data_IF_168357077351
#
_entry.id   IF_168357077351
#
_cell.length_a   1.000
_cell.length_b   1.000
_cell.length_c   1.000
_cell.angle_alpha   90.00
_cell.angle_beta   90.00
_cell.angle_gamma   90.00
#
_symmetry.space_group_name_H-M   'P 1'
#
loop_
_entity.id
_entity.type
_entity.pdbx_description
1 polymer ?
#
# COMPACT_ATOMS: atom_id res chain seq x y z
N UNK A 1 -25.64 29.75 -13.08
CA UNK A 1 -24.43 29.67 -12.79
C UNK A 1 -23.32 28.20 -12.42
N UNK A 2 -22.43 27.97 -12.98
CA UNK A 2 -22.11 26.49 -12.24
C UNK A 2 -21.22 26.67 -11.37
N UNK A 3 -21.53 26.67 -10.16
CA UNK A 3 -21.59 27.09 -8.48
C UNK A 3 -20.58 25.76 -8.24
N UNK A 4 -19.46 26.12 -7.48
CA UNK A 4 -18.34 24.82 -6.62
C UNK A 4 -18.45 25.56 -5.21
N UNK A 5 -18.06 24.66 -4.73
CA UNK A 5 -17.62 24.73 -3.05
C UNK A 5 -16.88 26.08 -2.97
N UNK A 6 -16.39 26.11 -3.64
CA UNK A 6 -15.19 27.94 -3.26
C UNK A 6 -15.82 28.79 -3.56
N UNK A 7 -16.48 29.04 -4.78
CA UNK A 7 -17.35 30.12 -5.19
C UNK A 7 -17.30 30.67 -4.09
N UNK A 8 -17.05 32.17 -4.21
CA UNK A 8 -17.30 33.46 -3.20
C UNK A 8 -16.60 33.15 -2.28
N UNK A 9 -15.47 32.43 -1.75
CA UNK A 9 -14.56 31.94 -0.70
C UNK A 9 -13.46 32.86 -1.72
N UNK A 10 -12.38 32.77 -0.60
CA UNK A 10 -10.99 32.72 -1.14
C UNK A 10 -10.24 32.11 -1.95
N UNK A 11 -10.63 30.80 -2.09
CA UNK A 11 -10.41 29.54 -2.75
C UNK A 11 -11.20 29.74 -4.22
N UNK A 12 -12.01 30.40 -4.48
CA UNK A 12 -12.76 30.91 -5.58
C UNK A 12 -11.51 30.77 -6.87
N UNK A 13 -11.64 30.04 -7.68
CA UNK A 13 -10.28 30.14 -9.06
C UNK A 13 -10.42 31.57 -9.53
N UNK A 14 -11.90 32.25 -9.39
CA UNK A 14 -11.32 33.06 -10.33
C UNK A 14 -10.73 34.31 -9.50
N UNK A 15 -11.21 34.14 -8.38
CA UNK A 15 -11.04 35.60 -7.48
C UNK A 15 -9.35 35.27 -7.03
N UNK A 16 -8.44 33.82 -7.10
CA UNK A 16 -7.38 33.53 -7.34
C UNK A 16 -6.52 33.87 -8.36
N UNK A 17 -6.73 33.62 -10.07
CA UNK A 17 -6.64 34.08 -10.94
C UNK A 17 -6.40 35.55 -11.35
N UNK A 18 -7.28 36.58 -10.47
CA UNK A 18 -7.90 37.85 -10.65
C UNK A 18 -6.79 38.47 -9.33
N UNK A 19 -6.49 38.47 -8.18
CA UNK A 19 -5.03 38.20 -7.13
C UNK A 19 -3.77 38.22 -7.51
N UNK A 20 -3.40 37.03 -8.19
CA UNK A 20 -2.36 36.99 -8.22
C UNK A 20 -1.84 36.32 -10.33
N UNK A 21 -2.15 36.56 -10.80
CA UNK A 21 -2.34 37.42 -12.65
C UNK A 21 -1.97 36.26 -12.74
N UNK A 22 -1.77 34.56 -12.17
CA UNK A 22 -1.19 33.42 -13.04
C UNK A 22 -2.93 32.36 -13.38
N UNK A 23 -2.74 31.39 -13.87
CA UNK A 23 -3.52 30.10 -14.24
C UNK A 23 -3.49 29.39 -13.24
N UNK A 24 -4.35 29.28 -12.75
CA UNK A 24 -5.24 28.16 -11.66
C UNK A 24 -5.76 26.99 -12.03
N UNK A 25 -5.33 25.96 -12.03
CA UNK A 25 -5.80 24.66 -12.30
C UNK A 25 -6.67 23.89 -10.72
N UNK A 26 -7.39 23.46 -10.65
CA UNK A 26 -7.99 22.60 -9.55
C UNK A 26 -9.07 21.40 -9.81
N UNK A 27 -8.95 20.72 -9.18
CA UNK A 27 -9.92 19.25 -9.31
C UNK A 27 -11.33 20.07 -7.91
N UNK A 28 -12.26 20.01 -8.40
CA UNK A 28 -13.39 20.28 -7.01
C UNK A 28 -15.04 19.73 -7.22
N UNK A 29 -16.02 19.38 -6.96
CA UNK A 29 -17.20 18.35 -7.46
C UNK A 29 -18.30 19.64 -7.39
N UNK A 30 -18.66 19.86 -8.87
CA UNK A 30 -19.73 20.81 -9.57
C UNK A 30 -20.91 20.31 -8.67
N UNK A 31 -21.38 21.27 -7.72
CA UNK A 31 -22.57 21.12 -7.49
C UNK A 31 -23.98 21.79 -7.80
N UNK A 32 -24.57 21.22 -8.72
CA UNK A 32 -26.33 21.12 -9.95
C UNK A 32 -26.78 20.13 -10.06
N UNK A 33 -27.80 20.65 -10.67
CA UNK A 33 -29.08 19.13 -11.41
C UNK A 33 -28.47 18.04 -11.34
N UNK A 34 -27.18 18.23 -11.38
CA UNK A 34 -26.27 16.85 -11.69
C UNK A 34 -25.00 16.80 -10.83
N UNK A 35 -23.82 15.92 -9.87
CA UNK A 35 -23.28 16.15 -8.64
C UNK A 35 -22.14 15.58 -9.76
N UNK A 36 -21.05 16.14 -10.29
CA UNK A 36 -19.81 15.77 -11.39
C UNK A 36 -18.50 16.31 -10.77
N UNK A 37 -17.55 14.99 -10.97
CA UNK A 37 -16.35 15.58 -10.60
C UNK A 37 -15.64 16.44 -12.14
N UNK A 38 -15.39 17.67 -11.32
CA UNK A 38 -14.69 18.50 -12.61
C UNK A 38 -13.42 18.89 -12.24
N UNK A 39 -12.76 19.29 -13.51
CA UNK A 39 -10.95 19.68 -13.29
C UNK A 39 -11.55 21.19 -13.68
N UNK A 40 -11.27 22.32 -12.75
CA UNK A 40 -11.38 23.78 -13.29
C UNK A 40 -10.26 24.08 -13.26
N UNK A 41 -10.18 24.65 -14.92
CA UNK A 41 -8.89 25.77 -15.36
C UNK A 41 -9.45 27.08 -15.40
N UNK A 42 -8.72 28.42 -14.33
CA UNK A 42 -9.18 29.68 -14.51
C UNK A 42 -8.09 30.52 -14.99
N UNK A 43 -7.42 31.04 -16.34
CA UNK A 43 -6.95 31.87 -16.73
C UNK A 43 -7.14 33.12 -16.62
N UNK A 44 -6.38 34.27 -16.45
CA UNK A 44 -6.89 35.75 -16.19
C UNK A 44 -6.46 36.94 -17.63
N UNK A 45 -7.47 37.01 -17.83
CA UNK A 45 -7.22 38.09 -19.20
C UNK A 45 -7.13 39.45 -18.74
N UNK A 46 -7.04 40.15 -19.57
CA UNK A 46 -6.08 41.73 -19.19
C UNK A 46 -7.31 42.64 -20.07
N UNK A 47 -7.41 43.70 -19.99
CA UNK A 47 -7.86 45.08 -20.51
C UNK A 47 -7.30 45.58 -21.47
N UNK A 48 -7.40 46.57 -22.21
CA UNK A 48 -7.00 47.70 -22.89
C UNK A 48 -5.78 48.39 -22.35
N UNK A 49 -5.83 48.49 -20.94
CA UNK A 49 -4.85 48.87 -20.35
C UNK A 49 -3.57 48.31 -19.85
N UNK A 50 -3.70 46.52 -19.87
CA UNK A 50 -2.88 46.10 -19.25
C UNK A 50 -3.54 45.59 -17.91
N UNK A 51 -4.37 45.89 -17.01
CA UNK A 51 -4.47 45.06 -15.97
C UNK A 51 -5.60 44.10 -16.11
N UNK A 52 -5.91 43.48 -15.17
CA UNK A 52 -6.46 41.99 -15.22
C UNK A 52 -7.76 42.65 -15.09
N UNK A 53 -8.71 42.12 -15.69
CA UNK A 53 -10.19 42.72 -16.24
C UNK A 53 -11.04 41.44 -15.53
N UNK A 54 -10.59 40.26 -15.33
CA UNK A 54 -11.43 39.21 -15.36
C UNK A 54 -10.37 38.14 -15.34
N UNK A 55 -11.10 36.52 -15.03
CA UNK A 55 -10.66 35.22 -15.53
C UNK A 55 -11.69 34.68 -16.17
N UNK A 56 -11.43 33.62 -17.36
CA UNK A 56 -12.10 32.72 -17.97
C UNK A 56 -11.64 31.26 -17.43
N UNK A 57 -13.21 30.51 -17.39
CA UNK A 57 -13.03 29.47 -16.55
C UNK A 57 -13.58 28.37 -17.32
N UNK A 58 -12.70 27.14 -17.82
CA UNK A 58 -13.15 26.22 -18.51
C UNK A 58 -13.31 25.29 -17.29
N UNK A 59 -14.29 24.19 -17.13
CA UNK A 59 -14.64 23.22 -16.56
C UNK A 59 -14.63 22.16 -17.55
N UNK A 60 -13.61 20.92 -17.09
CA UNK A 60 -13.70 19.52 -17.55
C UNK A 60 -14.44 18.78 -16.92
N UNK A 61 -15.42 17.86 -17.22
CA UNK A 61 -15.80 17.00 -16.49
C UNK A 61 -14.87 15.41 -16.36
N UNK A 62 -14.63 15.24 -15.40
CA UNK A 62 -13.35 13.82 -14.97
C UNK A 62 -13.99 13.04 -13.88
N UNK A 63 -15.69 12.47 -14.53
CA UNK A 63 -16.72 12.00 -13.33
C UNK A 63 -15.58 10.54 -13.81
N UNK A 64 -16.29 10.51 -15.50
CA UNK A 64 -15.60 8.79 -15.73
C UNK A 64 -14.46 8.53 -15.28
N UNK A 65 -12.92 9.87 -15.72
CA UNK A 65 -11.61 9.49 -15.24
C UNK A 65 -11.62 9.08 -13.77
N UNK A 66 -12.47 9.73 -12.82
CA UNK A 66 -12.20 9.38 -11.74
C UNK A 66 -12.58 8.12 -11.29
N UNK A 67 -13.77 7.86 -11.66
CA UNK A 67 -14.17 6.13 -11.45
C UNK A 67 -13.47 5.19 -12.35
N UNK A 68 -12.96 5.47 -13.31
CA UNK A 68 -12.04 4.44 -13.52
C UNK A 68 -10.80 4.37 -12.70
N UNK A 69 -10.07 5.69 -12.66
CA UNK A 69 -8.75 5.35 -12.02
C UNK A 69 -9.21 4.67 -10.15
N UNK A 70 -10.40 4.98 -9.81
CA UNK A 70 -10.76 4.50 -8.29
C UNK A 70 -10.82 2.88 -8.98
N UNK A 71 -11.35 2.55 -9.82
CA UNK A 71 -11.99 1.08 -10.00
C UNK A 71 -10.73 0.22 -9.89
N UNK A 72 -9.50 1.11 -10.95
CA UNK A 72 -7.93 0.33 -11.36
C UNK A 72 -7.28 0.12 -10.25
N UNK A 73 -7.75 1.26 -8.71
CA UNK A 73 -7.04 1.39 -7.61
C UNK A 73 -7.15 0.00 -6.86
N UNK A 74 -8.89 0.09 -6.93
CA UNK A 74 -9.39 -1.16 -6.31
C UNK A 74 -8.95 -2.43 -6.34
N UNK A 75 -8.94 -2.51 -8.05
CA UNK A 75 -8.41 -3.39 -8.46
C UNK A 75 -6.96 -4.29 -7.76
N UNK A 76 -5.89 -2.93 -7.97
CA UNK A 76 -4.94 -3.40 -7.59
C UNK A 76 -4.98 -3.64 -5.91
N UNK A 77 -5.45 -3.03 -5.55
CA UNK A 77 -5.66 -3.07 -3.88
C UNK A 77 -6.13 -4.67 -3.48
N UNK A 78 -6.92 -5.11 -4.37
CA UNK A 78 -7.41 -6.32 -3.94
C UNK A 78 -6.52 -7.47 -4.86
N UNK A 79 -5.77 -7.18 -5.88
CA UNK A 79 -4.98 -8.39 -6.46
C UNK A 79 -3.92 -8.64 -4.99
N UNK A 80 -3.06 -7.59 -4.24
CA UNK A 80 -2.23 -7.09 -3.70
C UNK A 80 -2.95 -7.94 -1.96
N UNK A 81 -3.86 -7.75 -1.49
CA UNK A 81 -4.78 -8.78 -0.62
C UNK A 81 -4.85 -9.21 -0.65
N UNK A 82 -5.02 -9.78 -2.17
CA UNK A 82 -4.97 -11.79 -2.47
C UNK A 82 -3.88 -12.63 -2.82
N UNK A 83 -3.11 -11.75 -2.85
CA UNK A 83 -2.05 -12.29 -3.04
C UNK A 83 -0.76 -12.37 -2.10
N UNK A 84 -0.89 -12.05 -0.90
CA UNK A 84 -0.01 -12.59 0.73
C UNK A 84 -0.95 -12.30 1.18
N UNK A 85 -2.34 -13.34 1.89
CA UNK A 85 -3.30 -13.68 2.64
C UNK A 85 -2.51 -14.00 3.84
N UNK A 86 -2.36 -13.41 4.87
CA UNK A 86 -2.67 -13.48 6.40
C UNK A 86 -3.47 -14.51 7.10
N UNK A 87 -2.86 -15.52 7.32
CA UNK A 87 -4.12 -16.79 7.74
C UNK A 87 -3.80 -16.89 9.45
N UNK A 88 -4.97 -16.59 9.99
CA UNK A 88 -5.28 -17.23 11.36
C UNK A 88 -5.64 -18.36 11.26
N UNK A 89 -4.83 -19.76 11.77
CA UNK A 89 -4.70 -21.00 11.43
C UNK A 89 -5.18 -21.25 13.18
N UNK A 90 -4.91 -20.54 14.14
CA UNK A 90 -4.86 -21.19 15.23
C UNK A 90 -5.22 -19.80 15.74
N UNK A 91 -5.58 -19.98 17.39
CA UNK A 91 -5.90 -18.41 18.19
C UNK A 91 -4.35 -17.80 18.16
N UNK A 92 -3.17 -18.29 18.37
CA UNK A 92 -2.37 -17.97 18.39
C UNK A 92 -1.05 -18.57 17.66
N UNK A 93 -2.11 -18.42 16.30
CA UNK A 93 -1.17 -18.77 15.27
C UNK A 93 -1.42 -18.60 13.57
N UNK A 94 -0.34 -17.52 13.44
CA UNK A 94 -0.51 -17.14 12.05
C UNK A 94 0.43 -17.64 10.94
N UNK A 95 -0.15 -17.74 9.84
CA UNK A 95 0.05 -18.44 8.83
C UNK A 95 0.44 -17.19 7.54
N UNK A 96 1.72 -16.94 6.93
CA UNK A 96 2.01 -16.08 5.69
C UNK A 96 2.60 -16.90 4.69
N UNK A 97 1.84 -17.54 3.14
CA UNK A 97 2.07 -18.28 2.33
C UNK A 97 2.58 -16.65 1.85
N UNK A 98 4.21 -17.33 1.35
CA UNK A 98 4.40 -16.22 -0.25
C UNK A 98 4.39 -17.00 -1.25
N UNK A 99 3.65 -16.61 -2.69
CA UNK A 99 3.30 -16.92 -3.71
C UNK A 99 3.88 -16.13 -4.98
N UNK A 100 4.88 -16.33 -6.24
CA UNK A 100 5.17 -16.11 -6.82
C UNK A 100 6.56 -14.92 -6.69
N UNK A 101 6.96 -14.39 -7.08
CA UNK A 101 7.97 -12.90 -7.30
C UNK A 101 7.45 -12.47 -5.75
N UNK A 102 8.65 -11.97 -4.99
CA UNK A 102 8.62 -10.88 -4.13
C UNK A 102 9.94 -9.63 -4.12
N UNK A 103 9.23 -8.88 -4.78
CA UNK A 103 10.32 -7.62 -4.77
C UNK A 103 10.01 -6.53 -3.28
N UNK A 104 10.65 -5.44 -3.57
CA UNK A 104 10.74 -4.96 -2.29
C UNK A 104 9.52 -4.14 -1.70
N UNK A 105 9.03 -3.74 -3.08
CA UNK A 105 7.67 -3.13 -2.51
C UNK A 105 6.50 -3.74 -1.49
N UNK A 106 6.88 -5.08 -2.40
CA UNK A 106 5.46 -6.47 -1.93
C UNK A 106 6.10 -6.72 -0.41
N UNK A 107 7.27 -6.78 -0.13
CA UNK A 107 8.31 -7.16 0.82
C UNK A 107 7.62 -5.75 2.05
N UNK A 108 7.63 -4.92 1.77
CA UNK A 108 7.43 -3.68 2.74
C UNK A 108 5.70 -3.88 2.94
N UNK A 109 4.82 -4.17 2.08
CA UNK A 109 3.98 -4.36 2.52
C UNK A 109 3.42 -5.52 3.48
N UNK A 110 4.07 -6.83 2.99
CA UNK A 110 3.88 -7.84 3.58
C UNK A 110 4.28 -7.34 5.03
N UNK A 111 5.43 -6.57 5.51
CA UNK A 111 5.59 -6.49 6.63
C UNK A 111 4.85 -5.59 7.51
N UNK A 112 3.92 -4.47 6.75
CA UNK A 112 3.03 -3.67 7.23
C UNK A 112 1.69 -4.96 7.94
N UNK A 113 1.25 -4.81 6.91
CA UNK A 113 0.34 -6.29 6.99
C UNK A 113 0.76 -7.26 8.19
N UNK A 114 1.40 -7.71 8.20
CA UNK A 114 1.74 -8.76 9.30
C UNK A 114 1.53 -8.65 10.43
N UNK A 115 2.19 -7.05 10.73
CA UNK A 115 2.99 -6.55 12.30
C UNK A 115 1.10 -6.03 12.77
N UNK A 116 0.25 -5.39 11.85
CA UNK A 116 -0.76 -5.31 12.39
C UNK A 116 -1.94 -6.16 12.43
N UNK A 117 -1.83 -7.57 11.82
CA UNK A 117 -2.18 -8.77 12.06
C UNK A 117 -1.66 -9.53 13.57
N UNK A 118 -0.30 -9.57 13.82
CA UNK A 118 -0.13 -10.12 15.15
C UNK A 118 -0.74 -8.86 16.08
N UNK A 119 -0.55 -7.92 16.27
CA UNK A 119 -0.80 -7.06 16.79
C UNK A 119 -2.73 -7.06 17.20
N UNK A 120 -3.20 -7.63 16.02
CA UNK A 120 -4.85 -7.45 16.34
C UNK A 120 -5.05 -8.29 17.10
N UNK A 121 -4.90 -10.01 16.44
CA UNK A 121 -4.43 -10.99 16.84
C UNK A 121 -3.78 -11.49 18.03
N UNK A 122 -2.76 -10.92 18.98
CA UNK A 122 -2.08 -11.39 19.95
C UNK A 122 -1.23 -12.75 19.39
N UNK A 123 -1.21 -12.84 18.51
CA UNK A 123 -0.26 -13.99 18.02
C UNK A 123 0.82 -14.36 18.14
N UNK A 124 1.08 -15.72 19.40
CA UNK A 124 2.63 -16.31 19.56
C UNK A 124 2.97 -16.42 18.78
N UNK A 125 3.15 -17.32 17.72
CA UNK A 125 3.58 -17.73 16.69
C UNK A 125 2.99 -17.22 14.76
N UNK A 126 4.25 -17.26 14.28
CA UNK A 126 3.89 -16.80 12.59
C UNK A 126 4.26 -17.62 12.06
N UNK A 127 4.17 -18.26 11.38
CA UNK A 127 4.60 -19.29 9.90
C UNK A 127 4.99 -18.19 8.58
N UNK A 128 6.07 -18.34 8.08
CA UNK A 128 6.24 -17.52 6.78
C UNK A 128 6.62 -18.49 5.93
N UNK A 129 6.09 -19.11 4.97
CA UNK A 129 5.85 -19.92 3.96
C UNK A 129 6.26 -19.72 2.83
N UNK A 130 8.14 -20.27 2.37
CA UNK A 130 8.22 -19.54 0.80
C UNK A 130 7.96 -20.45 -0.37
N UNK A 131 7.34 -21.53 0.11
CA UNK A 131 7.79 -22.82 -1.00
C UNK A 131 6.57 -22.29 -2.35
N UNK A 132 5.74 -21.29 -2.17
CA UNK A 132 5.68 -20.79 -3.65
C UNK A 132 6.81 -19.86 -4.41
N UNK A 133 8.12 -19.74 -3.69
CA UNK A 133 8.79 -18.46 -4.10
C UNK A 133 9.92 -19.36 -5.25
N UNK A 134 9.90 -19.74 -6.39
CA UNK A 134 11.11 -19.80 -6.93
C UNK A 134 12.59 -19.35 -6.48
N UNK A 135 12.50 -17.84 -6.38
CA UNK A 135 13.71 -17.17 -6.76
C UNK A 135 13.32 -15.90 -5.64
N UNK A 136 13.91 -15.40 -4.98
CA UNK A 136 13.89 -13.88 -3.78
C UNK A 136 14.77 -13.14 -4.50
N UNK A 137 13.97 -11.61 -4.69
CA UNK A 137 15.60 -10.72 -4.46
C UNK A 137 16.24 -10.52 -3.51
N UNK A 138 17.40 -10.04 -3.57
CA UNK A 138 18.41 -9.14 -2.57
C UNK A 138 17.77 -8.41 -1.34
N UNK A 139 16.84 -7.83 -1.90
CA UNK A 139 16.44 -6.40 -1.25
C UNK A 139 15.05 -6.94 -0.57
N UNK A 140 14.41 -7.89 -1.14
CA UNK A 140 12.88 -8.56 -0.38
C UNK A 140 13.15 -9.20 0.27
N UNK A 141 14.75 -9.91 0.15
CA UNK A 141 15.48 -10.83 1.56
C UNK A 141 15.73 -9.97 2.70
N UNK A 142 16.22 -8.53 2.54
CA UNK A 142 16.32 -7.97 3.83
C UNK A 142 14.95 -7.10 4.64
N UNK A 143 14.41 -6.85 3.31
CA UNK A 143 12.55 -6.61 4.42
C UNK A 143 12.14 -7.86 4.62
N UNK A 144 11.98 -9.42 4.01
CA UNK A 144 11.21 -10.29 4.85
C UNK A 144 11.94 -10.35 6.28
N UNK A 145 13.12 -10.01 6.41
CA UNK A 145 14.07 -10.39 7.82
C UNK A 145 13.85 -9.16 9.09
N UNK A 146 13.46 -8.37 8.33
CA UNK A 146 13.06 -6.85 9.29
C UNK A 146 11.24 -7.30 9.44
N UNK A 147 10.85 -7.72 8.68
CA UNK A 147 9.52 -8.35 8.98
C UNK A 147 9.96 -9.47 10.42
N UNK A 148 10.64 -10.49 10.27
CA UNK A 148 10.69 -11.33 10.99
C UNK A 148 11.29 -10.80 12.53
N UNK A 149 11.93 -9.84 12.38
CA UNK A 149 12.48 -9.25 13.84
C UNK A 149 11.23 -8.00 14.44
N UNK A 150 10.97 -7.48 13.83
CA UNK A 150 9.83 -6.57 14.08
C UNK A 150 8.56 -7.60 14.71
N UNK A 151 8.51 -8.20 14.36
CA UNK A 151 7.57 -9.55 14.70
C UNK A 151 7.92 -10.06 15.89
N UNK A 152 9.26 -10.27 16.17
CA UNK A 152 9.84 -11.09 16.89
C UNK A 152 9.84 -9.55 18.31
N UNK A 153 10.20 -8.35 17.95
CA UNK A 153 9.71 -7.62 18.75
C UNK A 153 8.17 -6.98 19.34
N UNK A 154 7.06 -7.71 18.64
CA UNK A 154 5.78 -7.34 19.00
C UNK A 154 5.64 -8.93 20.02
N UNK A 155 6.79 -9.54 20.36
CA UNK A 155 6.70 -11.04 21.18
C UNK A 155 6.16 -12.40 20.67
N UNK A 156 6.19 -12.24 18.96
CA UNK A 156 6.12 -13.31 18.15
C UNK A 156 7.03 -13.80 18.05
N UNK A 157 7.26 -15.31 17.84
CA UNK A 157 8.35 -16.18 17.21
C UNK A 157 7.87 -16.51 15.79
N UNK A 158 8.51 -16.13 14.82
CA UNK A 158 8.76 -16.57 13.12
C UNK A 158 9.50 -17.71 13.15
N UNK A 159 8.75 -18.14 12.37
CA UNK A 159 9.10 -19.74 11.47
C UNK A 159 9.25 -19.66 10.54
N UNK A 160 10.16 -19.99 9.62
CA UNK A 160 9.82 -19.84 7.93
C UNK A 160 9.84 -21.16 7.75
N UNK A 161 9.68 -21.58 6.81
CA UNK A 161 9.25 -23.01 5.80
C UNK A 161 9.29 -22.67 4.39
N UNK A 162 9.36 -23.93 4.06
CA UNK A 162 9.68 -23.70 2.04
C UNK A 162 10.93 -23.00 1.68
N UNK A 163 11.96 -22.69 2.19
CA UNK A 163 12.44 -21.96 1.96
C UNK A 163 13.68 -23.03 0.47
N UNK A 164 13.79 -22.75 -0.42
CA UNK A 164 14.24 -22.78 -1.33
C UNK A 164 16.33 -23.01 -1.34
N UNK A 165 16.66 -23.89 -1.89
CA UNK A 165 18.21 -23.60 -1.88
C UNK A 165 18.91 -22.69 -2.52
N UNK A 166 18.54 -21.56 -3.82
CA UNK A 166 19.13 -20.87 -4.26
C UNK A 166 18.24 -19.49 -2.98
N UNK A 167 17.33 -19.64 -2.52
CA UNK A 167 17.11 -18.42 -1.64
C UNK A 167 17.93 -18.84 -0.25
N UNK A 168 17.92 -20.17 0.41
CA UNK A 168 18.76 -19.92 1.22
C UNK A 168 20.38 -19.84 0.44
N UNK A 169 20.97 -20.02 0.07
CA UNK A 169 22.25 -19.46 -0.81
C UNK A 169 22.17 -18.02 -0.46
N UNK A 170 20.87 -17.46 -1.37
CA UNK A 170 21.35 -15.73 -1.05
C UNK A 170 21.14 -15.35 0.11
N UNK A 171 20.56 -16.16 1.15
CA UNK A 171 20.65 -15.22 2.69
C UNK A 171 21.97 -15.66 3.63
N UNK A 172 22.52 -16.93 2.71
CA UNK A 172 24.04 -16.69 3.51
C UNK A 172 24.86 -16.04 2.84
N UNK A 173 25.06 -15.60 1.48
CA UNK A 173 25.15 -14.50 0.76
C UNK A 173 25.38 -13.47 1.39
N UNK A 174 24.36 -12.87 1.69
CA UNK A 174 24.00 -11.34 2.90
C UNK A 174 24.49 -11.35 3.49
N UNK A 175 25.50 -12.37 4.37
CA UNK A 175 25.84 -12.36 5.71
C UNK A 175 24.69 -12.59 6.93
N UNK A 176 23.12 -12.68 6.62
CA UNK A 176 22.44 -13.04 7.75
C UNK A 176 22.53 -13.96 8.77
N UNK A 177 22.43 -13.51 9.45
CA UNK A 177 22.46 -14.66 11.12
C UNK A 177 21.47 -15.46 11.17
N UNK A 178 21.73 -16.15 10.32
CA UNK A 178 20.52 -17.77 10.49
C UNK A 178 20.38 -18.63 11.56
N UNK A 179 21.17 -18.05 12.68
CA UNK A 179 21.18 -18.24 14.17
C UNK A 179 20.00 -17.42 14.52
N UNK A 180 19.69 -16.63 14.34
CA UNK A 180 18.51 -16.15 14.60
C UNK A 180 16.98 -16.31 14.14
N UNK A 181 16.80 -17.19 12.69
CA UNK A 181 16.03 -17.69 12.41
C UNK A 181 15.58 -19.13 12.76
N UNK A 182 14.27 -19.22 12.71
CA UNK A 182 14.11 -20.54 13.14
C UNK A 182 13.30 -20.69 11.55
N UNK A 183 14.31 -22.10 11.34
CA UNK A 183 13.72 -22.62 9.88
C UNK A 183 13.22 -23.98 9.99
N UNK A 184 12.31 -24.74 9.41
CA UNK A 184 11.41 -25.96 9.18
C UNK A 184 11.89 -26.26 7.65
N UNK A 185 11.58 -27.40 7.08
CA UNK A 185 11.97 -27.78 5.57
C UNK A 185 10.49 -27.27 4.73
N UNK A 186 9.31 -27.76 5.87
CA UNK A 186 8.04 -27.82 4.94
C UNK A 186 7.24 -27.48 6.09
N UNK A 187 6.06 -26.70 5.44
CA UNK A 187 4.91 -26.09 6.58
C UNK A 187 4.62 -26.89 7.70
N UNK A 188 4.54 -28.63 6.77
CA UNK A 188 3.61 -29.40 7.70
C UNK A 188 4.56 -29.20 9.11
N UNK A 189 5.90 -29.13 9.22
CA UNK A 189 7.08 -29.33 10.04
C UNK A 189 6.66 -28.04 10.77
N UNK A 190 6.84 -26.88 10.18
CA UNK A 190 6.48 -25.77 11.04
C UNK A 190 5.64 -25.27 11.37
N UNK A 191 4.19 -25.68 11.30
CA UNK A 191 2.77 -26.05 11.98
C UNK A 191 2.77 -26.85 13.38
N UNK A 192 3.45 -27.92 13.03
CA UNK A 192 3.70 -28.79 14.50
C UNK A 192 4.84 -28.37 15.31
N UNK A 193 5.44 -27.19 15.06
CA UNK A 193 6.64 -26.57 16.06
C UNK A 193 5.75 -25.53 16.61
N UNK A 194 5.30 -24.81 16.01
CA UNK A 194 4.13 -23.59 16.71
C UNK A 194 2.94 -24.08 17.42
N UNK A 195 2.10 -25.46 17.06
CA UNK A 195 1.50 -26.11 17.99
C UNK A 195 2.07 -26.44 19.67
N UNK A 196 3.97 -27.13 19.32
CA UNK A 196 4.14 -27.21 20.41
C UNK A 196 4.71 -26.10 20.96
N UNK A 197 4.68 -24.82 20.71
CA UNK A 197 5.14 -23.73 21.35
C UNK A 197 3.96 -23.28 22.05
N UNK A 198 2.87 -23.52 21.51
CA UNK A 198 1.61 -22.80 22.43
C UNK A 198 1.25 -23.46 23.34
N UNK A 199 1.61 -24.76 23.35
CA UNK A 199 1.13 -26.35 24.61
C UNK A 199 1.92 -26.13 25.56
N UNK A 200 2.73 -25.07 25.52
CA UNK A 200 4.10 -25.20 26.47
C UNK A 200 2.71 -24.33 27.61
#
# INVERSE_FOLDING_TARGET
>A
MFDTPECGTKDCCIEQVVKHGQVVTGETRLRGVKEMDVQITCAPFKDSEGNIAGGVKYITDITDLKRLMEEEKKLSDAIVKLSTPIIQIWDDVLMLPLIGTIDAIRAEQILENLLEAIASTDAEVVIIDLSGIPTVDTEATHELIKAASAARMLGSKVIFTGISPDVAQTMAKLGIDLSTLETRQTLCVGLQEAINIIKK
#
